data_IF_545395943796
#
_entry.id   IF_545395943796
#
_cell.length_a   1.000
_cell.length_b   1.000
_cell.length_c   1.000
_cell.angle_alpha   90.00
_cell.angle_beta   90.00
_cell.angle_gamma   90.00
#
_symmetry.space_group_name_H-M   'P 1'
#
loop_
_entity.id
_entity.type
_entity.pdbx_description
1 polymer ?
#
# COMPACT_ATOMS: atom_id res chain seq x y z
N UNK A 1 7.39 -6.10 -22.08
CA UNK A 1 5.76 -5.54 -21.51
C UNK A 1 5.95 -6.56 -20.04
N UNK A 2 5.03 -6.90 -19.28
CA UNK A 2 5.24 -7.50 -17.58
C UNK A 2 3.70 -7.16 -18.21
N UNK A 3 3.03 -8.09 -18.36
CA UNK A 3 1.56 -8.25 -18.07
C UNK A 3 1.15 -8.34 -16.26
N UNK A 4 0.92 -7.76 -15.67
CA UNK A 4 0.97 -8.20 -14.38
C UNK A 4 -0.58 -8.60 -14.07
N UNK A 5 -0.62 -9.98 -13.61
CA UNK A 5 -1.91 -10.22 -13.45
C UNK A 5 -2.54 -9.84 -12.37
N UNK A 6 -3.55 -8.26 -12.12
CA UNK A 6 -4.17 -7.84 -11.11
C UNK A 6 -4.88 -8.98 -10.47
N UNK A 7 -5.04 -9.59 -10.28
CA UNK A 7 -5.77 -10.75 -10.22
C UNK A 7 -5.79 -11.06 -8.42
N UNK A 8 -4.25 -10.86 -7.93
CA UNK A 8 -3.75 -11.36 -6.83
C UNK A 8 -3.25 -10.26 -5.73
N UNK A 9 -3.11 -8.87 -5.55
CA UNK A 9 -2.61 -7.81 -5.31
C UNK A 9 -2.82 -7.45 -4.19
N UNK A 10 -2.52 -7.80 -2.97
CA UNK A 10 -3.12 -7.20 -1.81
C UNK A 10 -3.04 -5.64 -1.33
N UNK A 11 -1.13 -5.26 -1.72
CA UNK A 11 -1.63 -3.81 -2.02
C UNK A 11 -1.19 -3.74 -3.57
N UNK A 12 -2.05 -1.96 -3.29
CA UNK A 12 -1.51 -1.69 -4.93
C UNK A 12 -0.42 -0.62 -5.37
N UNK A 13 0.30 -0.35 -5.97
CA UNK A 13 1.32 1.04 -6.65
C UNK A 13 0.22 2.37 -6.97
N UNK A 14 0.43 3.35 -5.80
CA UNK A 14 -0.52 4.13 -6.18
C UNK A 14 -0.01 4.76 -7.71
N UNK A 15 -1.10 5.22 -8.70
CA UNK A 15 -0.57 5.56 -10.42
C UNK A 15 0.43 6.80 -10.01
N UNK A 16 -0.03 7.62 -8.90
CA UNK A 16 1.25 9.06 -9.02
C UNK A 16 1.92 8.91 -7.75
N UNK A 17 3.40 9.24 -8.03
CA UNK A 17 3.99 9.27 -6.62
C UNK A 17 4.17 7.81 -6.48
N UNK A 18 4.96 7.86 -5.03
CA UNK A 18 5.53 6.47 -4.39
C UNK A 18 4.41 6.29 -2.86
N UNK A 19 3.81 4.76 -3.44
CA UNK A 19 3.22 4.19 -1.94
C UNK A 19 2.91 2.69 -2.17
N UNK A 20 2.15 2.62 -0.99
CA UNK A 20 1.07 1.17 -1.68
C UNK A 20 -0.54 1.67 -0.83
N UNK A 21 -1.44 1.17 -1.33
CA UNK A 21 -2.78 1.47 -0.96
C UNK A 21 -2.91 -0.30 -0.81
N UNK A 22 -3.92 -0.55 0.09
CA UNK A 22 -4.83 -2.01 0.83
C UNK A 22 -5.68 -2.19 -0.83
N UNK A 23 -6.06 -3.00 -1.69
CA UNK A 23 -6.56 -3.41 -2.24
C UNK A 23 -7.90 -4.48 -1.22
N UNK A 24 -7.25 -5.44 -0.80
CA UNK A 24 -7.70 -6.87 -0.34
C UNK A 24 -8.25 -6.30 0.93
N UNK A 25 -9.03 -7.07 1.74
CA UNK A 25 -9.57 -7.54 2.95
C UNK A 25 -8.36 -7.71 4.06
N UNK A 26 -7.98 -8.45 3.61
CA UNK A 26 -6.41 -8.43 4.97
C UNK A 26 -5.28 -7.41 4.74
N UNK A 27 -5.43 -6.83 3.49
CA UNK A 27 -4.52 -5.61 3.56
C UNK A 27 -5.45 -4.26 4.62
N UNK A 28 -6.51 -4.16 4.34
CA UNK A 28 -7.84 -3.46 5.20
C UNK A 28 -7.43 -3.77 6.95
N UNK A 29 -7.63 -5.18 6.92
CA UNK A 29 -7.25 -6.04 8.46
C UNK A 29 -6.02 -5.30 8.73
N UNK A 30 -4.79 -5.79 8.29
CA UNK A 30 -3.18 -5.37 8.54
C UNK A 30 -3.34 -3.80 9.40
N UNK A 31 -4.11 -2.82 8.03
CA UNK A 31 -4.23 -1.46 8.64
C UNK A 31 -4.79 -1.22 9.34
N UNK A 32 -6.11 -1.73 9.49
CA UNK A 32 -7.06 -1.47 10.70
C UNK A 32 -6.62 -1.95 12.28
N UNK A 33 -6.10 -2.98 12.10
CA UNK A 33 -4.98 -3.60 12.92
C UNK A 33 -3.84 -2.91 13.86
N UNK A 34 -3.06 -2.18 12.61
CA UNK A 34 -2.62 -1.06 13.17
C UNK A 34 -3.26 -0.07 13.55
N UNK A 35 -4.20 0.40 13.57
CA UNK A 35 -4.44 2.00 13.35
C UNK A 35 -5.18 1.77 15.05
N UNK A 36 -5.68 0.52 15.19
CA UNK A 36 -6.34 0.23 16.45
C UNK A 36 -5.14 0.13 17.36
N UNK A 37 -4.42 -0.63 17.24
CA UNK A 37 -2.49 -0.69 18.21
C UNK A 37 -2.01 1.34 18.51
N UNK A 38 -2.21 2.02 17.48
CA UNK A 38 -1.66 3.32 17.63
C UNK A 38 -2.83 3.87 18.63
N UNK A 39 -3.68 3.73 18.36
CA UNK A 39 -5.08 4.59 19.52
C UNK A 39 -5.04 3.67 21.05
N UNK A 40 -5.01 2.48 20.85
CA UNK A 40 -4.79 2.14 22.35
C UNK A 40 -3.33 2.40 22.69
N UNK A 41 -2.23 2.22 22.00
CA UNK A 41 -1.07 3.26 22.61
C UNK A 41 -0.94 4.23 23.26
N UNK A 42 -2.00 5.16 22.24
CA UNK A 42 -1.79 6.21 22.31
C UNK A 42 -2.63 7.02 24.13
N UNK A 43 -3.67 5.74 24.11
CA UNK A 43 -4.89 5.92 25.39
C UNK A 43 -3.52 5.68 26.53
N UNK A 44 -2.65 4.40 25.88
CA UNK A 44 -2.21 4.39 27.19
C UNK A 44 -0.64 4.87 28.09
N UNK A 45 -0.57 6.10 27.14
CA UNK A 45 0.22 7.24 27.45
C UNK A 45 -0.12 8.17 28.12
N UNK A 46 -0.01 8.43 29.09
CA UNK A 46 -0.59 9.20 30.30
C UNK A 46 0.41 10.19 30.54
N UNK A 47 -0.31 11.98 30.44
CA UNK A 47 1.00 12.59 30.93
C UNK A 47 1.66 12.69 32.19
N UNK A 48 1.48 12.02 33.26
CA UNK A 48 1.88 11.54 33.84
C UNK A 48 3.35 10.31 34.00
N UNK A 49 3.52 9.37 32.68
CA UNK A 49 4.23 8.76 32.18
C UNK A 49 5.81 9.24 32.40
N UNK A 50 7.10 8.36 32.65
CA UNK A 50 8.16 8.88 32.46
C UNK A 50 8.60 8.74 30.77
N UNK A 51 9.43 9.40 30.48
CA UNK A 51 9.65 9.84 29.01
C UNK A 51 10.21 8.32 28.46
N UNK A 52 10.58 8.23 29.36
CA UNK A 52 11.77 6.01 29.01
C UNK A 52 10.40 5.47 28.80
N UNK A 53 9.59 5.48 30.05
CA UNK A 53 7.97 4.11 29.21
C UNK A 53 7.68 4.21 27.79
N UNK A 54 7.37 5.81 27.53
CA UNK A 54 7.04 5.92 26.51
C UNK A 54 7.73 5.34 25.26
N UNK A 55 9.30 5.81 25.41
CA UNK A 55 10.24 4.98 24.08
C UNK A 55 10.06 3.51 24.51
N UNK A 56 9.93 3.05 25.11
CA UNK A 56 9.70 1.49 25.44
C UNK A 56 8.25 0.95 25.15
N UNK A 57 7.45 1.29 25.73
CA UNK A 57 6.07 0.98 25.43
C UNK A 57 5.43 1.09 24.63
N UNK A 58 5.56 2.28 23.95
CA UNK A 58 5.44 2.96 22.82
C UNK A 58 6.11 2.88 21.54
N UNK A 59 7.36 3.46 20.91
CA UNK A 59 8.23 3.31 20.12
C UNK A 59 8.58 1.98 19.89
N UNK A 60 8.58 1.53 21.05
CA UNK A 60 9.50 -0.11 20.40
C UNK A 60 8.54 -0.80 19.56
N UNK A 61 6.98 -1.31 20.20
CA UNK A 61 6.16 -1.94 19.53
C UNK A 61 5.26 -1.34 18.66
N UNK A 62 5.15 -0.06 18.69
CA UNK A 62 4.93 0.68 17.29
C UNK A 62 5.99 0.63 15.73
N UNK A 63 7.21 0.58 16.36
CA UNK A 63 7.87 0.44 14.92
C UNK A 63 7.98 -1.01 14.65
N UNK A 64 7.90 -2.48 15.55
CA UNK A 64 7.73 -3.44 15.29
C UNK A 64 6.65 -3.73 14.26
N UNK A 65 6.04 -3.20 14.73
CA UNK A 65 4.51 -3.16 13.76
C UNK A 65 4.63 -2.07 12.55
N UNK A 66 5.50 -1.31 12.43
CA UNK A 66 5.22 -0.58 11.15
C UNK A 66 6.40 -1.54 10.46
N UNK A 67 7.30 -2.16 10.76
CA UNK A 67 8.16 -3.05 10.02
C UNK A 67 7.71 -4.48 9.52
N UNK A 68 6.43 -5.06 10.23
CA UNK A 68 5.65 -5.80 10.01
C UNK A 68 4.68 -5.88 8.99
N UNK A 69 3.91 -4.72 9.05
CA UNK A 69 3.62 -4.31 7.88
C UNK A 69 3.91 -3.75 6.98
N UNK A 70 5.07 -3.59 6.69
CA UNK A 70 5.97 -2.79 6.00
C UNK A 70 6.49 -3.88 4.94
N UNK A 71 7.11 -5.10 5.66
CA UNK A 71 7.23 -6.32 5.16
C UNK A 71 5.86 -7.06 4.81
N UNK A 72 5.19 -7.07 5.15
CA UNK A 72 3.62 -7.87 4.51
C UNK A 72 3.39 -6.96 3.12
N UNK A 73 3.33 -5.76 3.23
CA UNK A 73 3.19 -5.12 2.06
C UNK A 73 4.23 -5.10 1.00
N UNK A 74 5.38 -5.33 1.53
CA UNK A 74 6.70 -5.85 0.31
C UNK A 74 6.29 -7.31 -0.11
N UNK A 75 6.29 -7.98 0.51
CA UNK A 75 5.67 -9.48 0.11
C UNK A 75 4.86 -9.46 -0.63
N UNK A 76 3.43 -8.90 -0.56
CA UNK A 76 1.97 -9.25 -1.06
C UNK A 76 1.68 -8.04 -1.81
N UNK A 77 2.49 -6.97 -1.77
CA UNK A 77 2.80 -5.92 -3.01
C UNK A 77 3.12 -6.01 -3.74
N UNK A 78 2.51 -5.13 -5.35
CA UNK A 78 3.23 -4.35 -6.53
C UNK A 78 4.97 -4.05 -5.65
N UNK A 79 6.25 -4.07 -6.19
CA UNK A 79 7.09 -3.56 -5.87
C UNK A 79 6.91 -2.12 -6.29
N UNK A 80 7.62 -1.18 -4.94
CA UNK A 80 7.11 0.10 -4.97
C UNK A 80 7.66 0.59 -6.23
N UNK A 81 7.29 0.99 -7.52
CA UNK A 81 7.73 1.40 -8.69
C UNK A 81 7.01 3.22 -8.48
N UNK A 82 8.14 4.19 -8.91
CA UNK A 82 7.64 5.31 -9.06
C UNK A 82 6.93 5.64 -10.36
N UNK A 83 5.57 5.33 -10.49
CA UNK A 83 4.73 5.83 -11.72
C UNK A 83 4.55 7.22 -11.71
N UNK A 84 4.68 7.50 -12.95
CA UNK A 84 4.21 8.79 -13.58
C UNK A 84 3.23 9.21 -14.72
N UNK A 85 2.82 7.87 -14.78
CA UNK A 85 1.59 8.23 -15.79
C UNK A 85 0.44 7.04 -15.80
N UNK A 86 -0.62 7.45 -16.26
CA UNK A 86 -1.83 6.19 -16.36
C UNK A 86 -1.42 5.45 -16.93
N UNK A 87 -1.77 4.20 -16.74
CA UNK A 87 -1.60 2.99 -17.69
C UNK A 87 -2.57 2.84 -19.10
N UNK A 88 -1.54 2.56 -20.14
CA UNK A 88 -2.78 2.59 -21.34
C UNK A 88 -3.80 2.03 -21.08
N UNK A 89 -5.23 2.31 -21.55
CA UNK A 89 -6.22 2.03 -21.54
C UNK A 89 -6.25 0.83 -22.84
N UNK A 90 -7.00 -0.55 -22.85
CA UNK A 90 -6.84 -1.15 -24.44
C UNK A 90 -7.52 0.19 -25.12
N UNK A 91 -8.54 0.67 -25.24
CA UNK A 91 -8.92 1.41 -25.77
C UNK A 91 -8.19 2.55 -26.35
N UNK A 92 -7.10 2.87 -26.12
CA UNK A 92 -6.32 4.02 -26.59
C UNK A 92 -5.27 3.59 -27.75
N UNK A 93 -5.16 2.20 -28.14
CA UNK A 93 -5.07 1.93 -29.19
C UNK A 93 -5.83 1.52 -30.54
N UNK A 94 -5.07 2.94 -31.80
CA UNK A 94 -5.78 3.52 -32.59
C UNK A 94 -6.62 2.30 -33.36
N UNK A 95 -7.38 1.81 -34.01
CA UNK A 95 -8.18 0.50 -34.53
C UNK A 95 -7.56 0.46 -35.72
N UNK A 96 -6.50 -0.79 -35.90
CA UNK A 96 -5.36 -1.17 -37.11
C UNK A 96 -6.77 -1.35 -38.19
N UNK A 97 -7.67 -1.20 -38.27
CA UNK A 97 -8.44 -1.75 -39.32
C UNK A 97 -8.99 -0.76 -39.94
N UNK A 98 -9.12 0.57 -40.09
CA UNK A 98 -8.85 2.07 -40.59
C UNK A 98 -8.09 1.93 -41.89
N UNK A 99 -7.51 0.89 -42.66
CA UNK A 99 -6.50 1.54 -43.58
C UNK A 99 -6.86 0.35 -44.58
N UNK A 100 -7.85 -0.37 -44.83
CA UNK A 100 -8.23 -1.48 -45.78
C UNK A 100 -9.57 -0.81 -46.92
N UNK A 101 -9.66 0.48 -46.76
CA UNK A 101 -10.90 1.29 -47.29
C UNK A 101 -10.78 2.09 -48.17
N UNK A 102 -10.08 2.00 -49.33
CA UNK A 102 -9.84 2.84 -50.55
C UNK A 102 -9.56 2.35 -51.22
N UNK A 103 -10.31 1.96 -51.97
CA UNK A 103 -10.62 1.00 -53.80
C UNK A 103 -10.71 2.01 -54.77
#
# INVERSE_FOLDING_TARGET
MSVINQHNLWFKAKWFGWGWTPVTWQGWLVTLVYLVLIILLSSTVDESSSNQEVLFMFVLPTTLLTITLIRIAYKKGEKPGWNWGKPKSNNDYPNSNSHSDNK
#
